data_IF_210455650890
#
_entry.id   IF_210455650890
#
_cell.length_a   1.000
_cell.length_b   1.000
_cell.length_c   1.000
_cell.angle_alpha   90.00
_cell.angle_beta   90.00
_cell.angle_gamma   90.00
#
_symmetry.space_group_name_H-M   'P 1'
#
loop_
_entity.id
_entity.type
_entity.pdbx_description
1 polymer ?
#
# COMPACT_ATOMS: atom_id res chain seq x y z
N UNK A 1 -15.64 -8.90 14.92
CA UNK A 1 -14.99 -7.89 15.05
C UNK A 1 -13.73 -7.88 13.98
N UNK A 2 -13.40 -6.61 13.35
CA UNK A 2 -12.19 -6.74 12.65
C UNK A 2 -11.19 -6.32 13.86
N UNK A 3 -10.03 -7.46 13.18
CA UNK A 3 -8.49 -7.29 13.97
C UNK A 3 -7.90 -6.84 13.35
N UNK A 4 -6.86 -6.03 14.17
CA UNK A 4 -6.10 -4.59 13.33
C UNK A 4 -4.99 -5.03 12.79
N UNK A 5 -4.76 -5.83 12.73
CA UNK A 5 -3.34 -6.60 12.09
C UNK A 5 -3.52 -7.54 10.71
N UNK A 6 -4.99 -7.70 10.38
CA UNK A 6 -5.67 -8.76 9.40
C UNK A 6 -6.01 -8.11 7.97
N UNK A 7 -5.27 -7.83 6.93
CA UNK A 7 -5.57 -7.26 5.35
C UNK A 7 -6.95 -7.53 5.15
N UNK A 8 -7.61 -6.90 4.37
CA UNK A 8 -8.84 -7.36 4.13
C UNK A 8 -8.55 -7.73 2.17
N UNK A 9 -7.48 -7.56 1.79
CA UNK A 9 -7.16 -8.58 0.81
C UNK A 9 -5.75 -8.49 0.80
N UNK A 10 -5.50 -9.79 0.45
CA UNK A 10 -4.09 -9.95 -0.13
C UNK A 10 -4.02 -10.66 -1.73
N UNK A 11 -2.59 -9.69 -1.67
CA UNK A 11 -2.50 -10.13 -3.54
C UNK A 11 -0.66 -10.00 -3.70
N UNK A 12 -0.22 -10.98 -4.74
CA UNK A 12 0.88 -11.83 -4.65
C UNK A 12 2.06 -10.12 -5.09
N UNK A 13 1.48 -9.06 -6.42
CA UNK A 13 1.88 -8.20 -6.64
C UNK A 13 1.37 -6.86 -6.74
N UNK A 14 1.63 -5.65 -6.69
CA UNK A 14 0.67 -4.26 -6.67
C UNK A 14 -0.24 -4.08 -8.35
N UNK A 15 0.79 -4.89 -9.40
CA UNK A 15 0.08 -4.97 -10.62
C UNK A 15 -1.05 -5.69 -10.98
N UNK A 16 -1.59 -6.66 -10.29
CA UNK A 16 -2.76 -7.09 -9.89
C UNK A 16 -3.46 -6.56 -9.43
N UNK A 17 -3.46 -5.03 -9.08
CA UNK A 17 -4.47 -4.28 -8.53
C UNK A 17 -4.92 -3.97 -10.07
N UNK A 18 -6.36 -4.32 -10.64
CA UNK A 18 -6.55 -3.58 -11.69
C UNK A 18 -8.09 -2.05 -10.98
N UNK A 19 -7.97 -1.49 -12.33
CA UNK A 19 -9.22 -0.23 -12.25
C UNK A 19 -10.24 -1.24 -11.70
N UNK A 20 -10.85 -1.99 -12.47
CA UNK A 20 -12.12 -2.57 -12.39
C UNK A 20 -12.47 -3.63 -11.17
N UNK A 21 -11.75 -4.30 -10.48
CA UNK A 21 -11.28 -4.40 -9.38
C UNK A 21 -11.54 -3.73 -8.33
N UNK A 22 -10.88 -2.74 -7.90
CA UNK A 22 -10.88 -0.91 -7.15
C UNK A 22 -12.50 -0.79 -7.28
N UNK A 23 -13.07 -0.63 -8.38
CA UNK A 23 -14.46 0.03 -8.73
C UNK A 23 -15.10 -0.57 -8.15
N UNK A 24 -15.03 -2.49 -8.74
CA UNK A 24 -15.97 -3.27 -7.72
C UNK A 24 -16.39 -3.36 -6.20
N UNK A 25 -14.88 -2.85 -5.91
CA UNK A 25 -14.38 -2.79 -4.13
C UNK A 25 -15.02 -0.87 -3.55
N UNK A 26 -15.53 -0.62 -4.46
CA UNK A 26 -15.85 0.64 -4.45
C UNK A 26 -14.83 1.83 -3.43
N UNK A 27 -13.46 1.30 -4.32
CA UNK A 27 -11.81 2.09 -3.83
C UNK A 27 -12.05 2.93 -4.59
N UNK A 28 -11.56 4.36 -4.23
CA UNK A 28 -11.66 5.62 -5.48
C UNK A 28 -10.19 6.31 -4.97
N UNK A 29 -9.68 5.44 -3.43
CA UNK A 29 -8.01 6.23 -3.88
C UNK A 29 -7.47 4.81 -2.88
N UNK A 30 -5.77 4.53 -4.00
CA UNK A 30 -5.31 3.93 -3.60
C UNK A 30 -3.58 4.48 -2.71
N UNK A 31 -4.02 4.55 -1.20
CA UNK A 31 -2.50 4.80 -0.81
C UNK A 31 -1.66 3.90 -0.65
N UNK A 32 -0.58 4.28 -1.31
CA UNK A 32 0.79 3.17 -1.68
C UNK A 32 1.82 3.13 -0.89
N UNK A 33 2.52 2.32 -0.15
CA UNK A 33 3.86 1.96 0.59
C UNK A 33 4.46 2.30 -0.41
N UNK A 34 6.10 2.48 -0.24
CA UNK A 34 7.03 3.10 -1.09
C UNK A 34 7.89 1.95 -1.66
N UNK A 35 8.48 1.93 -0.62
CA UNK A 35 9.69 1.18 -0.31
C UNK A 35 8.99 -0.71 -0.34
N UNK A 36 9.86 -1.56 -1.36
CA UNK A 36 9.52 -3.09 -1.46
C UNK A 36 8.24 -2.91 -1.57
N UNK A 37 7.22 -1.68 -1.98
CA UNK A 37 5.99 -2.04 -2.60
C UNK A 37 5.60 -1.62 -3.98
N UNK A 38 6.43 -0.40 -4.73
CA UNK A 38 6.38 0.24 -5.63
C UNK A 38 8.07 -0.11 -6.43
N UNK A 39 8.53 -0.08 -5.56
CA UNK A 39 10.50 -0.36 -5.90
C UNK A 39 10.86 -0.51 -4.76
N UNK A 40 11.95 -1.52 -5.50
CA UNK A 40 13.25 -2.39 -3.87
C UNK A 40 13.39 -1.02 -3.08
N UNK A 41 14.43 -1.40 -2.10
CA UNK A 41 14.93 -0.34 -1.51
C UNK A 41 16.33 0.13 -1.83
N UNK A 42 16.83 -0.84 -3.04
CA UNK A 42 18.02 -0.35 -3.94
C UNK A 42 18.35 0.48 -5.11
N UNK A 43 16.57 1.18 -5.64
CA UNK A 43 16.36 1.60 -6.71
C UNK A 43 15.37 2.30 -6.69
N UNK A 44 15.46 3.67 -7.29
CA UNK A 44 13.65 4.62 -7.49
C UNK A 44 13.34 3.80 -8.98
N UNK A 45 14.43 2.98 -9.85
CA UNK A 45 13.24 2.44 -11.11
C UNK A 45 12.29 1.86 -10.90
N UNK A 46 11.31 1.72 -11.17
CA UNK A 46 10.38 1.13 -11.27
C UNK A 46 10.42 -0.57 -12.42
N UNK A 47 10.19 -1.60 -12.41
CA UNK A 47 9.80 -2.50 -13.29
C UNK A 47 8.82 -1.85 -14.60
N UNK A 48 9.10 -2.19 -15.52
CA UNK A 48 8.52 -2.24 -17.48
C UNK A 48 7.21 -2.05 -16.60
N UNK A 49 7.16 -3.80 -15.96
CA UNK A 49 5.42 -4.02 -15.76
C UNK A 49 4.37 -2.81 -14.54
N UNK A 50 5.61 -2.74 -14.07
CA UNK A 50 4.87 -1.64 -12.82
C UNK A 50 4.86 -0.21 -13.26
N UNK A 51 5.93 0.53 -13.89
CA UNK A 51 5.62 1.60 -14.87
C UNK A 51 4.52 1.36 -16.02
N UNK A 52 3.74 0.35 -16.55
CA UNK A 52 2.92 0.24 -17.25
C UNK A 52 1.74 0.40 -16.58
N UNK A 53 1.61 0.02 -15.10
CA UNK A 53 0.41 -0.85 -14.33
C UNK A 53 0.46 0.87 -13.58
N UNK A 54 1.32 1.58 -13.59
CA UNK A 54 0.93 3.19 -13.17
C UNK A 54 0.41 4.18 -13.93
N UNK A 55 0.79 3.88 -15.42
CA UNK A 55 0.41 4.65 -16.54
C UNK A 55 -1.00 4.06 -16.40
N UNK A 56 -1.22 2.61 -15.84
CA UNK A 56 -2.66 2.57 -16.39
C UNK A 56 -3.76 2.93 -15.37
N UNK A 57 -3.64 2.91 -14.23
CA UNK A 57 -4.14 3.52 -12.77
C UNK A 57 -4.09 5.33 -12.85
N UNK A 58 -3.17 5.53 -13.86
CA UNK A 58 -3.49 7.05 -13.99
C UNK A 58 -4.33 7.45 -14.81
N UNK A 59 -4.51 6.63 -16.05
CA UNK A 59 -5.95 6.67 -17.33
C UNK A 59 -6.73 6.27 -16.33
N UNK A 60 -7.36 5.69 -15.16
CA UNK A 60 -8.39 5.61 -14.29
C UNK A 60 -9.00 6.50 -13.65
N UNK A 61 -10.01 6.62 -13.02
CA UNK A 61 -10.72 7.40 -11.76
C UNK A 61 -10.29 7.29 -10.61
N UNK A 62 -9.46 5.84 -10.28
CA UNK A 62 -8.85 5.83 -8.94
C UNK A 62 -7.23 6.61 -9.36
N UNK A 63 -7.89 7.47 -8.05
CA UNK A 63 -6.51 8.25 -7.24
C UNK A 63 -5.52 7.43 -6.67
N UNK A 64 -4.12 7.82 -6.96
CA UNK A 64 -2.74 7.46 -6.29
C UNK A 64 -2.33 8.24 -5.41
N UNK A 65 -1.93 7.86 -4.52
CA UNK A 65 -0.85 8.36 -3.26
C UNK A 65 -0.42 7.73 -2.77
N UNK A 66 1.09 7.89 -3.09
CA UNK A 66 2.21 7.31 -2.30
C UNK A 66 2.20 8.07 -0.52
N UNK A 67 1.71 6.72 0.76
CA UNK A 67 2.40 7.11 1.92
C UNK A 67 3.22 6.39 2.60
N UNK A 68 4.43 6.89 2.48
CA UNK A 68 5.22 6.69 3.16
C UNK A 68 6.20 6.73 4.44
N UNK A 69 6.76 6.09 5.17
CA UNK A 69 7.56 6.41 6.21
C UNK A 69 9.09 6.77 5.88
N UNK A 70 9.01 6.76 4.60
CA UNK A 70 11.00 7.44 4.27
C UNK A 70 11.07 9.05 4.62
N UNK A 71 12.16 9.38 5.05
CA UNK A 71 12.52 10.72 5.18
C UNK A 71 13.70 11.29 3.79
N UNK A 72 13.58 10.24 3.47
CA UNK A 72 14.43 10.81 2.08
C UNK A 72 13.59 10.97 0.57
N UNK A 73 14.18 12.22 -0.08
CA UNK A 73 13.91 13.01 -1.07
C UNK A 73 13.74 12.15 -2.29
N UNK A 74 14.36 10.37 -2.18
CA UNK A 74 13.77 9.86 -3.38
C UNK A 74 12.44 9.28 -3.74
N UNK A 75 11.46 9.52 -2.46
CA UNK A 75 10.18 9.28 -2.42
C UNK A 75 9.54 10.82 -3.44
N UNK A 76 9.98 11.81 -2.98
CA UNK A 76 9.62 12.96 -3.67
C UNK A 76 9.62 12.79 -5.01
N UNK A 77 11.28 12.77 -5.67
CA UNK A 77 11.86 12.47 -6.51
C UNK A 77 10.79 11.47 -7.45
N UNK A 78 10.61 10.23 -7.02
CA UNK A 78 9.81 8.88 -7.91
C UNK A 78 8.50 10.16 -8.18
N UNK A 79 7.60 10.80 -7.29
CA UNK A 79 6.47 11.15 -6.80
C UNK A 79 6.24 12.35 -8.14
N UNK A 80 7.53 12.84 -8.48
CA UNK A 80 7.11 14.08 -9.32
C UNK A 80 7.85 13.82 -10.61
N UNK A 81 8.43 12.77 -10.82
CA UNK A 81 8.64 12.34 -12.42
C UNK A 81 7.53 11.27 -12.53
N UNK A 82 7.02 10.46 -11.90
CA UNK A 82 5.56 9.98 -12.01
C UNK A 82 4.45 10.54 -11.97
N UNK A 83 4.13 11.86 -11.15
CA UNK A 83 2.70 12.53 -11.44
C UNK A 83 1.92 12.44 -10.03
N UNK A 84 2.65 11.68 -9.42
CA UNK A 84 1.92 10.87 -8.21
C UNK A 84 2.40 12.38 -7.24
N UNK A 85 1.38 11.85 -6.34
CA UNK A 85 0.96 13.12 -5.05
C UNK A 85 1.54 12.19 -3.88
N UNK A 86 2.07 12.64 -2.75
CA UNK A 86 2.99 11.94 -1.52
C UNK A 86 2.39 12.49 -0.02
N UNK A 87 2.99 12.12 0.54
CA UNK A 87 2.58 12.09 2.08
C UNK A 87 3.99 11.64 2.62
N UNK A 88 5.03 11.91 2.59
CA UNK A 88 6.24 11.20 3.20
C UNK A 88 6.47 11.52 4.78
N UNK A 89 7.11 10.77 5.67
CA UNK A 89 7.06 11.11 7.48
C UNK A 89 6.03 10.76 7.39
N UNK A 90 4.83 9.57 7.59
CA UNK A 90 3.52 9.49 7.44
C UNK A 90 3.70 8.72 8.75
N UNK A 91 4.72 8.06 9.51
CA UNK A 91 4.71 7.47 10.52
C UNK A 91 3.84 6.42 10.84
N UNK A 92 3.60 5.68 10.04
CA UNK A 92 2.95 4.76 10.10
C UNK A 92 3.61 3.52 11.03
N UNK A 93 2.47 3.00 12.08
CA UNK A 93 1.16 2.42 11.88
C UNK A 93 0.58 3.36 12.70
N UNK A 94 1.15 4.75 13.06
CA UNK A 94 -0.25 5.75 13.32
C UNK A 94 -1.09 5.89 11.94
N UNK A 95 -2.08 6.58 12.45
CA UNK A 95 -2.81 6.95 11.26
C UNK A 95 -3.24 8.44 10.86
N UNK A 96 -2.54 9.29 11.34
CA UNK A 96 -2.54 10.31 10.72
C UNK A 96 -1.92 11.02 9.45
N UNK A 97 -0.64 10.33 8.87
CA UNK A 97 -0.43 10.44 7.92
C UNK A 97 -1.72 9.94 6.61
N UNK A 98 -2.12 9.20 7.07
CA UNK A 98 -3.06 8.42 6.49
C UNK A 98 -4.32 9.23 5.86
N UNK A 99 -4.73 9.70 7.42
CA UNK A 99 -5.74 10.80 7.36
C UNK A 99 -5.68 11.96 6.37
N UNK A 100 -4.19 12.64 6.38
CA UNK A 100 -3.54 13.52 5.94
C UNK A 100 -3.83 13.53 4.00
N UNK A 101 -3.40 12.08 3.74
CA UNK A 101 -4.21 11.95 2.49
C UNK A 101 -5.39 11.74 2.40
N UNK A 102 -6.09 11.05 3.24
CA UNK A 102 -7.94 11.40 3.11
C UNK A 102 -8.31 12.50 2.70
N UNK A 103 -8.12 13.10 3.72
CA UNK A 103 -8.38 14.80 3.52
C UNK A 103 -7.78 15.68 2.31
N UNK A 104 -6.64 15.19 2.12
CA UNK A 104 -6.76 16.05 0.69
C UNK A 104 -7.54 15.75 -0.55
N UNK A 105 -7.97 14.23 -0.47
CA UNK A 105 -8.53 13.86 -1.62
C UNK A 105 -10.18 14.07 -1.31
N UNK A 106 -10.94 14.65 0.16
CA UNK A 106 -11.66 14.20 0.54
C UNK A 106 -12.69 13.26 -0.11
N UNK A 107 -11.69 12.00 0.89
CA UNK A 107 -12.33 10.92 -0.28
C UNK A 107 -12.73 10.08 1.70
N UNK A 108 -13.75 9.23 1.59
CA UNK A 108 -14.43 8.71 3.02
C UNK A 108 -13.37 7.27 3.39
N UNK A 109 -12.72 7.29 4.19
CA UNK A 109 -11.93 5.96 4.67
C UNK A 109 -12.35 4.67 4.12
N UNK A 110 -13.82 4.42 3.96
CA UNK A 110 -14.23 2.89 3.37
C UNK A 110 -14.27 3.20 1.90
N UNK A 111 -13.81 4.21 1.33
CA UNK A 111 -13.55 4.42 0.07
C UNK A 111 -12.06 4.34 -0.47
N UNK A 112 -10.74 3.84 0.17
CA UNK A 112 -10.15 4.15 0.45
C UNK A 112 -9.29 2.94 0.47
N UNK A 113 -8.08 2.52 -0.08
CA UNK A 113 -7.36 1.00 0.32
C UNK A 113 -5.91 1.74 0.88
N UNK A 114 -4.93 1.26 1.73
CA UNK A 114 -3.59 1.34 2.15
C UNK A 114 -3.12 -0.36 1.43
N UNK A 115 -2.29 -0.14 0.78
CA UNK A 115 -1.45 -1.06 0.37
C UNK A 115 0.00 -1.16 0.61
N UNK A 116 0.56 -2.17 0.73
CA UNK A 116 1.79 -2.30 1.12
C UNK A 116 2.33 -3.85 1.74
N UNK A 117 3.51 -3.63 1.53
CA UNK A 117 4.42 -4.95 1.84
C UNK A 117 4.10 -5.48 4.06
N UNK A 118 4.05 -4.51 4.40
CA UNK A 118 4.09 -4.84 6.02
C UNK A 118 2.68 -4.34 6.68
N UNK A 119 2.51 -5.68 7.78
CA UNK A 119 1.61 -5.78 7.93
C UNK A 119 1.53 -4.77 9.65
N UNK A 120 2.67 -4.38 10.27
CA UNK A 120 2.71 -3.83 11.36
C UNK A 120 2.96 -2.22 10.92
N UNK A 121 3.14 -1.55 9.78
CA UNK A 121 2.96 -0.91 9.07
C UNK A 121 1.47 -0.23 8.58
N UNK A 122 1.72 -0.56 7.41
CA UNK A 122 0.71 -0.26 6.15
C UNK A 122 -0.90 -1.11 6.99
N UNK A 123 -0.50 -2.39 7.21
CA UNK A 123 -2.35 -3.05 7.27
C UNK A 123 -2.67 -2.32 8.29
N UNK A 124 -2.41 -2.37 9.74
CA UNK A 124 -2.33 -2.00 11.05
C UNK A 124 -2.80 -0.56 10.82
N UNK A 125 -2.04 0.44 10.23
CA UNK A 125 -2.13 2.08 9.98
C UNK A 125 -3.26 2.20 9.18
N UNK A 126 -3.57 1.33 8.27
CA UNK A 126 -5.26 1.55 7.09
C UNK A 126 -5.89 1.00 8.35
N UNK A 127 -6.14 0.01 8.83
CA UNK A 127 -7.05 -0.52 9.28
C UNK A 127 -7.47 0.54 10.70
N UNK A 128 -6.27 1.43 11.22
CA UNK A 128 -6.91 2.39 12.33
C UNK A 128 -7.10 3.56 11.89
N UNK A 129 -7.19 3.80 10.68
CA UNK A 129 -7.44 4.85 9.48
C UNK A 129 -9.33 4.69 9.35
N UNK A 130 -9.62 3.45 9.51
CA UNK A 130 -10.43 2.95 8.49
C UNK A 130 -10.80 2.70 7.32
N UNK A 131 -9.85 2.43 6.75
CA UNK A 131 -9.79 2.33 5.61
C UNK A 131 -9.60 0.74 4.99
N UNK A 132 -10.12 0.46 3.58
CA UNK A 132 -9.39 -0.77 3.35
C UNK A 132 -8.31 -1.14 3.57
N UNK A 133 -7.86 -2.43 3.65
CA UNK A 133 -6.37 -2.69 3.68
C UNK A 133 -5.99 -3.78 2.46
N UNK A 134 -4.97 -3.96 1.71
CA UNK A 134 -4.21 -4.69 0.79
C UNK A 134 -3.37 -4.77 1.07
N UNK A 135 -2.74 -5.99 1.11
CA UNK A 135 -1.35 -7.10 1.69
C UNK A 135 -0.86 -7.43 0.43
N UNK A 136 0.25 -6.85 -0.14
CA UNK A 136 0.92 -7.65 -0.83
C UNK A 136 2.60 -8.27 -0.65
N UNK A 137 2.94 -8.77 -1.51
CA UNK A 137 3.95 -9.18 -1.64
C UNK A 137 4.82 -8.56 -1.04
N UNK A 138 5.86 -8.06 -0.63
CA UNK A 138 7.81 -7.76 -0.66
C UNK A 138 8.15 -8.09 -2.10
N UNK A 139 8.82 -6.90 -2.85
CA UNK A 139 9.54 -6.86 -3.72
C UNK A 139 10.91 -7.42 -3.59
N UNK A 140 11.12 -7.80 -2.15
CA UNK A 140 12.49 -7.87 -2.52
C UNK A 140 12.84 -7.96 -0.68
N UNK A 141 13.59 -9.49 -0.27
CA UNK A 141 13.50 -9.79 1.15
C UNK A 141 15.05 -9.72 1.49
N UNK A 142 16.29 -9.23 0.49
CA UNK A 142 17.42 -9.88 1.23
C UNK A 142 17.72 -9.51 2.37
N UNK A 143 17.26 -8.52 3.03
CA UNK A 143 17.80 -8.14 4.47
C UNK A 143 17.37 -8.79 5.23
N UNK A 144 18.50 -8.97 6.34
CA UNK A 144 18.10 -10.03 7.35
C UNK A 144 16.81 -9.48 8.66
N UNK A 145 16.24 -8.17 9.03
CA UNK A 145 15.69 -7.69 9.48
C UNK A 145 14.36 -7.40 8.80
N UNK A 146 13.95 -7.72 7.45
CA UNK A 146 13.38 -8.23 6.39
C UNK A 146 12.51 -9.50 7.03
N UNK A 147 13.56 -10.20 6.80
CA UNK A 147 13.08 -11.56 6.97
C UNK A 147 12.81 -11.53 8.41
N UNK A 148 13.53 -11.38 9.48
CA UNK A 148 12.78 -11.53 10.76
C UNK A 148 11.15 -10.86 11.13
N UNK A 149 10.98 -9.88 10.63
CA UNK A 149 9.20 -9.78 10.15
C UNK A 149 8.65 -10.05 9.89
N UNK A 150 9.30 -10.83 8.40
CA UNK A 150 8.33 -11.52 7.61
C UNK A 150 7.74 -12.80 8.88
N UNK A 151 8.68 -13.29 9.17
CA UNK A 151 8.33 -14.53 10.41
C UNK A 151 7.32 -14.27 11.21
N UNK A 152 7.22 -13.21 11.72
CA UNK A 152 6.24 -12.39 12.68
C UNK A 152 4.87 -12.05 12.24
N UNK A 153 5.12 -11.73 11.18
CA UNK A 153 4.34 -11.50 10.21
C UNK A 153 3.48 -12.98 9.50
N UNK A 154 3.91 -14.11 9.13
CA UNK A 154 3.39 -15.26 9.40
C UNK A 154 2.29 -15.76 9.53
N UNK A 155 1.26 -15.55 11.17
CA UNK A 155 0.17 -16.14 12.01
C UNK A 155 -0.74 -15.30 11.34
N UNK A 156 -0.59 -14.14 10.92
CA UNK A 156 -1.54 -13.53 10.65
C UNK A 156 -1.55 -13.17 8.96
N UNK A 157 -0.39 -13.48 8.35
CA UNK A 157 -0.62 -14.07 6.70
C UNK A 157 -2.01 -15.36 6.44
N UNK A 158 -1.31 -16.23 8.04
CA UNK A 158 -2.16 -17.23 7.27
C UNK A 158 -4.07 -17.50 7.78
N UNK A 159 -3.81 -16.43 9.01
CA UNK A 159 -4.87 -16.22 9.39
C UNK A 159 -6.21 -15.67 8.53
N UNK A 160 -5.38 -14.64 7.85
CA UNK A 160 -6.54 -13.81 6.78
C UNK A 160 -6.49 -15.18 5.36
N UNK A 161 -5.46 -15.81 5.08
CA UNK A 161 -5.22 -16.59 4.27
C UNK A 161 -6.92 -17.59 4.60
N UNK A 162 -6.91 -18.04 5.75
CA UNK A 162 -8.16 -18.79 5.67
C UNK A 162 -9.37 -18.26 5.72
N UNK A 163 -9.50 -16.97 6.13
CA UNK A 163 -10.46 -16.28 5.75
C UNK A 163 -11.54 -15.71 4.30
N UNK A 164 -10.83 -16.60 3.35
CA UNK A 164 -11.06 -16.28 1.96
C UNK A 164 -10.97 -14.89 1.34
N UNK A 165 -10.14 -14.17 2.42
CA UNK A 165 -9.23 -12.87 1.94
C UNK A 165 -8.77 -12.94 0.48
N UNK A 166 -8.43 -13.29 -0.35
CA UNK A 166 -7.97 -13.73 -1.74
C UNK A 166 -8.82 -12.99 -2.90
N UNK A 167 -7.94 -12.71 -3.98
CA UNK A 167 -8.81 -12.16 -4.68
C UNK A 167 -8.87 -13.36 -5.99
#
# INVERSE_FOLDING_TARGET
MNFPLLPRLITDALTDLTPELLHQRGIRLLMLDFDNTIVPYTTNIPTEEMAAWLRQMAASEVRLCVVSNSKHDRVLLFCKEYGLDCVTHAKKPFSKGIHACLSRYGIAPAQAAMVGDQIFTDTLGGNRAGAQTILVRAIDNHNFWLKARHVLEKPFIFAAKNRRIQL
#
